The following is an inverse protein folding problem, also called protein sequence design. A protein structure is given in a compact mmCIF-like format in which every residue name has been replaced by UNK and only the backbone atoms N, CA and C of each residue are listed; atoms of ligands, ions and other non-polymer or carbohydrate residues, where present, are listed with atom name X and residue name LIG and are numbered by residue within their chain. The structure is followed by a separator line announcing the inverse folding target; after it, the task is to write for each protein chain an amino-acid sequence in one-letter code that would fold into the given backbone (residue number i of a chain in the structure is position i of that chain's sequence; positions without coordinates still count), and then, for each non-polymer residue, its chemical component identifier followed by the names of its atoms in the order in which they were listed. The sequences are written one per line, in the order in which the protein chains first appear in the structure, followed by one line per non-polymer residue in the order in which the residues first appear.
data_IF_038499617595
#
_entry.id   IF_038499617595
#
_cell.length_a   1.000
_cell.length_b   1.000
_cell.length_c   1.000
_cell.angle_alpha   90.00
_cell.angle_beta   90.00
_cell.angle_gamma   90.00
#
_symmetry.space_group_name_H-M   'P 1'
#
loop_
_entity.id
_entity.type
_entity.pdbx_description
1 polymer ?
#
# COMPACT_ATOMS: atom_id res chain seq x y z
N UNK A 1 -6.98 14.16 35.13
CA UNK A 1 -8.32 13.16 35.41
C UNK A 1 -8.07 11.99 34.53
N UNK A 2 -7.35 11.01 34.97
CA UNK A 2 -7.32 9.68 34.20
C UNK A 2 -8.66 9.24 33.72
N UNK A 3 -9.11 9.20 32.82
CA UNK A 3 -10.85 8.76 32.24
C UNK A 3 -9.89 7.43 31.37
N UNK A 4 -10.79 6.51 32.63
CA UNK A 4 -11.04 5.23 32.36
C UNK A 4 -11.19 4.96 30.70
N UNK A 5 -10.55 4.39 30.42
CA UNK A 5 -10.02 4.10 28.77
C UNK A 5 -11.17 2.56 28.97
N UNK A 6 -12.40 2.69 28.50
CA UNK A 6 -13.47 1.40 28.10
C UNK A 6 -12.90 0.67 27.57
N UNK A 7 -12.67 -0.96 28.08
CA UNK A 7 -12.14 -1.95 26.65
C UNK A 7 -12.63 -1.82 25.62
N UNK A 8 -13.72 -1.19 25.48
CA UNK A 8 -14.44 -1.16 23.58
C UNK A 8 -13.79 0.00 23.11
N UNK A 9 -13.41 1.11 23.54
CA UNK A 9 -12.38 2.40 23.24
C UNK A 9 -11.03 1.94 23.01
N UNK A 10 -10.53 1.20 23.45
CA UNK A 10 -9.26 0.51 22.67
C UNK A 10 -9.47 -0.66 22.26
N UNK A 11 -10.07 -1.66 22.49
CA UNK A 11 -10.53 -2.69 20.98
C UNK A 11 -10.64 -1.58 19.88
N UNK A 12 -11.85 -0.56 19.89
CA UNK A 12 -12.26 0.08 18.31
C UNK A 12 -10.63 0.76 17.69
N UNK A 13 -9.61 1.19 19.06
CA UNK A 13 -8.53 2.34 18.44
C UNK A 13 -7.48 1.05 17.91
N UNK A 14 -7.43 -0.36 17.90
CA UNK A 14 -6.84 -1.78 17.70
C UNK A 14 -7.23 -2.12 16.51
N UNK A 15 -8.59 -2.49 16.64
CA UNK A 15 -9.25 -3.04 15.14
C UNK A 15 -9.05 -1.42 14.13
N UNK A 16 -8.90 -0.31 14.28
CA UNK A 16 -8.84 0.65 13.14
C UNK A 16 -7.50 0.45 13.08
N UNK A 17 -6.31 0.22 13.70
CA UNK A 17 -4.84 0.48 13.41
C UNK A 17 -4.91 -0.85 12.63
N UNK A 18 -5.20 -1.94 13.20
CA UNK A 18 -5.01 -3.59 12.48
C UNK A 18 -5.52 -3.52 10.55
N UNK A 19 -6.76 -2.80 10.59
CA UNK A 19 -7.46 -2.63 9.35
C UNK A 19 -6.85 -1.48 8.36
N UNK A 20 -6.20 -0.75 8.79
CA UNK A 20 -5.17 0.08 7.99
C UNK A 20 -3.79 -0.54 7.35
N UNK A 21 -3.45 -1.21 8.72
CA UNK A 21 -2.40 -1.75 8.15
C UNK A 21 -2.68 -2.89 7.07
N UNK A 22 -3.78 -3.78 7.47
CA UNK A 22 -4.22 -4.64 6.11
C UNK A 22 -4.68 -4.57 5.14
N UNK A 23 -4.88 -3.15 4.98
CA UNK A 23 -5.74 -1.73 4.01
C UNK A 23 -4.25 -1.98 3.10
N UNK A 24 -2.94 -1.70 3.67
CA UNK A 24 -1.70 -1.24 3.02
C UNK A 24 -1.55 -2.52 2.29
N UNK A 25 -1.25 -3.33 2.43
CA UNK A 25 -0.90 -4.79 1.58
C UNK A 25 -1.76 -5.31 1.02
N UNK A 26 -3.41 -5.23 0.98
CA UNK A 26 -4.15 -4.99 -0.26
C UNK A 26 -4.21 -4.70 -1.28
N UNK A 27 -3.69 -2.94 -0.68
CA UNK A 27 -3.73 -2.00 -1.87
C UNK A 27 -2.22 -2.00 -2.95
N UNK A 28 -1.23 -2.66 -2.24
CA UNK A 28 0.23 -2.82 -2.63
C UNK A 28 0.11 -4.01 -4.09
N UNK A 29 -0.92 -5.31 -3.71
CA UNK A 29 -1.12 -6.51 -4.49
C UNK A 29 -2.12 -5.92 -5.47
N UNK A 30 -3.24 -4.61 -4.98
CA UNK A 30 -3.34 -4.42 -6.36
C UNK A 30 -2.67 -3.50 -7.17
N UNK A 31 -2.55 -2.67 -6.91
CA UNK A 31 -1.00 -1.82 -7.88
C UNK A 31 -0.37 -2.32 -8.39
N UNK A 32 0.33 -3.70 -7.75
CA UNK A 32 1.10 -4.43 -9.08
C UNK A 32 0.86 -5.15 -10.24
N UNK A 33 -0.57 -5.55 -9.63
CA UNK A 33 -1.00 -6.77 -10.70
C UNK A 33 -2.16 -5.34 -11.48
N UNK A 34 -2.72 -4.03 -11.14
CA UNK A 34 -2.85 -3.13 -11.71
C UNK A 34 -1.52 -2.71 -12.98
N UNK A 35 -0.66 -2.02 -12.48
CA UNK A 35 0.37 -1.80 -12.94
C UNK A 35 1.34 -2.94 -14.01
N UNK A 36 1.39 -3.53 -13.52
CA UNK A 36 1.35 -5.32 -14.62
C UNK A 36 0.60 -5.26 -15.81
N UNK A 37 -0.73 -5.42 -15.20
CA UNK A 37 -1.64 -5.75 -16.77
C UNK A 37 -1.23 -4.47 -18.01
N UNK A 38 -1.30 -3.05 -17.28
CA UNK A 38 -1.24 -1.56 -17.86
C UNK A 38 -0.07 -1.94 -18.57
N UNK A 39 0.96 -2.45 -17.95
CA UNK A 39 2.81 -1.98 -18.55
C UNK A 39 2.32 -3.28 -19.38
N UNK A 40 2.11 -4.20 -19.74
CA UNK A 40 1.90 -5.58 -20.55
C UNK A 40 0.96 -5.50 -21.90
N UNK A 41 0.22 -4.42 -21.49
CA UNK A 41 -1.23 -3.51 -22.81
C UNK A 41 -0.13 -2.77 -23.39
N UNK A 42 0.96 -1.79 -22.25
CA UNK A 42 1.63 -0.98 -23.27
C UNK A 42 2.05 -1.76 -24.10
N UNK A 43 3.35 -2.66 -23.66
CA UNK A 43 4.25 -3.38 -24.35
C UNK A 43 4.21 -3.79 -25.52
N UNK A 44 2.64 -4.90 -25.28
CA UNK A 44 2.07 -5.37 -27.03
C UNK A 44 1.45 -4.28 -27.62
N UNK A 45 1.29 -2.63 -27.06
CA UNK A 45 0.76 -2.17 -28.24
C UNK A 45 1.85 -1.17 -28.86
N UNK A 46 3.22 -1.26 -28.12
CA UNK A 46 3.92 -0.48 -28.35
C UNK A 46 5.35 -1.49 -29.48
N UNK A 47 5.03 -2.86 -29.21
CA UNK A 47 5.92 -3.78 -29.67
C UNK A 47 7.35 -3.86 -28.91
N UNK A 48 6.85 -2.90 -27.98
CA UNK A 48 8.10 -3.05 -26.87
C UNK A 48 8.17 -4.89 -26.00
N UNK A 49 9.57 -5.48 -25.93
CA UNK A 49 10.04 -6.16 -25.40
C UNK A 49 9.59 -5.78 -24.09
N UNK A 50 9.37 -6.34 -22.93
CA UNK A 50 8.43 -6.04 -21.81
C UNK A 50 9.49 -5.22 -20.71
N UNK A 51 9.85 -4.15 -21.29
CA UNK A 51 10.65 -2.58 -20.52
C UNK A 51 9.77 -1.76 -20.16
N UNK A 52 7.95 -1.40 -20.26
CA UNK A 52 7.30 -0.53 -19.98
C UNK A 52 6.73 -1.66 -18.75
N UNK A 53 6.69 -2.68 -18.38
CA UNK A 53 5.95 -3.45 -17.57
C UNK A 53 7.30 -3.31 -16.17
N UNK A 54 8.76 -3.82 -16.95
CA UNK A 54 9.99 -3.51 -15.82
C UNK A 54 9.16 -1.90 -15.19
N UNK A 55 9.63 -1.15 -15.90
CA UNK A 55 9.48 0.21 -15.44
C UNK A 55 8.29 0.12 -14.82
N UNK A 56 7.27 0.22 -14.81
CA UNK A 56 5.55 0.60 -13.61
C UNK A 56 6.03 -0.78 -13.20
N UNK A 57 6.79 -1.80 -12.93
CA UNK A 57 6.60 -2.72 -11.87
C UNK A 57 7.37 -2.03 -10.76
N UNK A 58 8.46 -1.84 -11.41
CA UNK A 58 9.53 -0.83 -10.09
C UNK A 58 8.99 0.25 -9.73
N UNK A 59 8.60 1.33 -9.96
CA UNK A 59 7.18 2.67 -9.77
C UNK A 59 6.32 2.00 -8.77
N UNK A 60 5.64 1.08 -8.99
CA UNK A 60 4.48 0.22 -8.47
C UNK A 60 4.99 0.07 -7.07
N UNK A 61 6.42 -0.51 -7.01
CA UNK A 61 7.01 -1.36 -5.73
C UNK A 61 7.59 -0.07 -4.83
N UNK A 62 8.55 0.65 -5.45
CA UNK A 62 9.01 1.90 -5.13
C UNK A 62 7.61 2.80 -4.10
N UNK A 63 6.72 3.16 -4.93
CA UNK A 63 5.55 3.52 -4.51
C UNK A 63 4.88 3.17 -3.45
N UNK A 64 5.14 1.75 -3.22
CA UNK A 64 4.19 1.26 -2.30
C UNK A 64 5.02 1.02 -1.12
N UNK A 65 6.82 1.38 -0.93
CA UNK A 65 7.68 0.71 0.33
C UNK A 65 7.47 2.28 0.71
N UNK A 66 7.51 3.48 -0.38
CA UNK A 66 7.05 4.72 0.25
C UNK A 66 6.48 5.23 0.94
N UNK A 67 4.50 5.07 0.54
CA UNK A 67 3.47 4.80 1.06
C UNK A 67 3.70 4.40 2.71
N UNK A 68 4.41 2.74 2.77
CA UNK A 68 3.88 2.05 3.89
C UNK A 68 5.46 2.87 4.84
N UNK A 69 6.31 3.45 4.19
CA UNK A 69 7.32 4.03 5.27
C UNK A 69 6.57 5.35 5.45
N UNK A 70 6.03 6.11 5.06
CA UNK A 70 5.19 7.34 5.37
C UNK A 70 4.25 6.65 6.57
N UNK A 71 3.30 5.39 5.88
CA UNK A 71 2.72 5.31 7.63
C UNK A 71 3.27 4.98 8.19
N UNK A 72 4.34 4.06 8.29
CA UNK A 72 4.86 3.78 9.69
C UNK A 72 5.30 4.93 10.43
N UNK A 73 6.24 5.48 9.66
CA UNK A 73 6.73 6.30 10.24
C UNK A 73 5.51 7.83 10.79
N UNK A 74 4.54 7.90 10.39
CA UNK A 74 3.52 8.57 10.48
C UNK A 74 2.94 8.07 12.30
N UNK A 75 2.80 6.94 12.50
CA UNK A 75 2.42 6.22 13.63
C UNK A 75 3.38 5.91 14.73
N UNK A 76 4.23 5.84 14.75
CA UNK A 76 5.58 6.06 15.15
C UNK A 76 5.74 8.18 15.76
N UNK A 77 5.34 8.60 14.89
CA UNK A 77 5.38 9.89 15.58
C UNK A 77 4.47 10.44 16.07
N UNK A 78 3.53 9.49 16.31
CA UNK A 78 2.04 10.32 17.57
C UNK A 78 2.29 9.11 19.00
#
# INVERSE_FOLDING_TARGET
MAGDVTPDEAQKRMLRRTMRVFAVGWLMVIAVIGFWLVGNYVDRRLDTRPIATIVLTVLAVAGGVWQSYRTIMGVLKD
#
